data_IF_988729106560
#
_entry.id   IF_988729106560
#
_cell.length_a   1.000
_cell.length_b   1.000
_cell.length_c   1.000
_cell.angle_alpha   90.00
_cell.angle_beta   90.00
_cell.angle_gamma   90.00
#
_symmetry.space_group_name_H-M   'P 1'
#
loop_
_entity.id
_entity.type
_entity.pdbx_description
1 polymer ?
#
# COMPACT_ATOMS: atom_id res chain seq x y z
N UNK A 1 -47.07 64.33 37.71
CA UNK A 1 -47.24 63.43 36.98
C UNK A 1 -46.89 61.67 37.55
N UNK A 2 -47.30 61.38 38.28
CA UNK A 2 -48.50 59.80 37.85
C UNK A 2 -47.87 58.99 36.55
N UNK A 3 -47.92 57.24 37.36
CA UNK A 3 -48.20 56.47 38.97
C UNK A 3 -47.53 55.33 38.62
N UNK A 4 -46.74 54.40 39.79
CA UNK A 4 -48.04 53.80 40.10
C UNK A 4 -48.43 52.43 39.45
N UNK A 5 -48.59 51.58 39.26
CA UNK A 5 -48.42 50.45 40.40
C UNK A 5 -48.05 48.73 40.24
N UNK A 6 -47.24 48.24 40.46
CA UNK A 6 -46.34 47.57 41.58
C UNK A 6 -47.27 46.69 42.57
N UNK A 7 -47.79 45.19 41.72
CA UNK A 7 -47.99 44.04 42.54
C UNK A 7 -47.96 42.91 41.54
N UNK A 8 -48.34 41.83 42.19
CA UNK A 8 -47.85 40.92 43.55
C UNK A 8 -48.19 39.21 43.28
N UNK A 9 -47.43 38.95 43.72
CA UNK A 9 -47.41 37.16 43.61
C UNK A 9 -48.45 36.56 44.18
N UNK A 10 -48.50 34.74 43.09
CA UNK A 10 -48.82 33.70 44.37
C UNK A 10 -48.69 32.67 43.57
N UNK A 11 -47.73 31.19 43.61
CA UNK A 11 -47.79 30.91 44.81
C UNK A 11 -48.68 29.74 45.42
N UNK A 12 -48.45 28.65 44.86
CA UNK A 12 -48.91 27.16 46.15
C UNK A 12 -48.70 26.15 45.84
N UNK A 13 -48.13 25.36 46.48
CA UNK A 13 -47.58 23.89 46.50
C UNK A 13 -49.01 22.92 46.00
N UNK A 14 -48.40 21.53 45.98
CA UNK A 14 -48.87 20.35 46.77
C UNK A 14 -48.75 19.12 46.00
N UNK A 15 -47.60 18.05 46.83
CA UNK A 15 -48.02 16.44 46.56
C UNK A 15 -48.67 15.82 47.77
N UNK A 16 -48.52 14.74 47.89
CA UNK A 16 -48.52 13.56 47.10
C UNK A 16 -49.36 12.52 46.71
N UNK A 17 -48.93 11.22 46.41
CA UNK A 17 -48.95 9.96 46.65
C UNK A 17 -50.80 9.57 47.25
N UNK A 18 -51.12 8.24 46.23
CA UNK A 18 -51.41 6.69 46.84
C UNK A 18 -51.99 5.74 45.65
N UNK A 19 -51.48 4.67 46.03
CA UNK A 19 -51.26 3.55 45.32
C UNK A 19 -53.34 3.10 44.91
N UNK A 20 -53.03 2.31 43.73
CA UNK A 20 -53.68 0.96 44.02
C UNK A 20 -53.52 0.49 42.61
N UNK A 21 -53.17 -1.35 42.65
CA UNK A 21 -52.95 -2.20 41.66
C UNK A 21 -54.42 -2.99 41.50
N UNK A 22 -54.72 -4.12 40.49
CA UNK A 22 -53.60 -4.04 38.99
C UNK A 22 -54.84 -4.84 38.23
N UNK A 23 -54.49 -4.99 36.82
CA UNK A 23 -55.21 -6.17 35.84
C UNK A 23 -53.88 -6.16 34.81
N UNK A 24 -53.93 -7.73 34.69
CA UNK A 24 -53.27 -8.33 33.24
C UNK A 24 -54.86 -9.44 33.02
N UNK A 25 -54.48 -10.46 31.95
CA UNK A 25 -53.36 -10.40 31.18
C UNK A 25 -54.12 -10.64 29.95
N UNK A 26 -53.91 -10.03 28.62
CA UNK A 26 -54.24 -11.23 27.06
C UNK A 26 -52.77 -11.58 26.84
N UNK A 27 -52.53 -12.81 26.11
CA UNK A 27 -51.85 -13.01 25.30
C UNK A 27 -52.91 -13.48 24.19
N UNK A 28 -52.13 -13.33 22.74
CA UNK A 28 -52.60 -13.90 21.33
C UNK A 28 -51.44 -14.33 20.50
N UNK A 29 -51.12 -15.76 20.88
CA UNK A 29 -50.59 -16.47 19.53
C UNK A 29 -51.34 -16.40 18.64
N UNK A 30 -50.80 -16.54 17.67
CA UNK A 30 -51.41 -16.96 16.29
C UNK A 30 -50.82 -18.28 15.70
N UNK A 31 -51.57 -19.49 15.77
CA UNK A 31 -50.79 -20.49 15.34
C UNK A 31 -50.54 -20.73 13.35
N UNK A 32 -49.97 -20.92 13.34
CA UNK A 32 -49.49 -21.68 11.16
C UNK A 32 -50.79 -22.80 10.93
N UNK A 33 -51.79 -21.95 10.24
CA UNK A 33 -52.71 -22.85 9.30
C UNK A 33 -51.88 -23.40 7.99
N UNK A 34 -51.89 -24.63 7.76
CA UNK A 34 -51.07 -24.92 6.45
C UNK A 34 -52.18 -25.02 5.33
N UNK A 35 -51.71 -24.18 4.08
CA UNK A 35 -52.56 -24.86 3.00
C UNK A 35 -51.55 -25.43 2.05
N UNK A 36 -51.55 -26.75 1.13
CA UNK A 36 -50.73 -27.24 0.40
C UNK A 36 -50.55 -26.55 -0.79
N UNK A 37 -49.51 -26.07 -1.32
CA UNK A 37 -49.87 -25.97 -3.07
C UNK A 37 -48.58 -26.60 -3.66
N UNK A 38 -48.40 -27.95 -4.10
CA UNK A 38 -47.58 -28.51 -5.03
C UNK A 38 -47.17 -28.09 -5.88
N UNK A 39 -45.98 -28.05 -6.79
CA UNK A 39 -45.24 -28.47 -7.59
C UNK A 39 -43.66 -27.87 -7.25
N UNK A 40 -42.37 -28.08 -7.97
CA UNK A 40 -41.60 -29.26 -7.81
C UNK A 40 -40.43 -29.14 -7.09
N UNK A 41 -39.36 -30.01 -6.65
CA UNK A 41 -38.04 -29.46 -6.51
C UNK A 41 -37.43 -29.50 -7.39
N UNK A 42 -36.43 -28.22 -7.26
CA UNK A 42 -34.84 -28.34 -8.30
C UNK A 42 -34.31 -27.95 -6.85
N UNK A 43 -33.13 -28.87 -7.37
CA UNK A 43 -32.08 -28.76 -7.05
C UNK A 43 -31.25 -27.97 -5.82
N UNK A 44 -31.33 -28.37 -4.35
CA UNK A 44 -30.20 -27.53 -4.04
C UNK A 44 -28.95 -27.94 -3.96
N UNK A 45 -27.82 -27.60 -5.44
CA UNK A 45 -26.34 -27.14 -5.38
C UNK A 45 -25.99 -25.89 -4.39
N UNK A 46 -25.31 -26.71 -3.11
CA UNK A 46 -24.40 -25.77 -2.64
C UNK A 46 -23.84 -24.85 -3.41
N UNK A 47 -24.05 -24.06 -3.39
CA UNK A 47 -22.81 -22.53 -4.34
C UNK A 47 -22.42 -22.50 -2.57
N UNK A 48 -21.17 -23.52 -2.37
CA UNK A 48 -19.77 -23.02 -1.80
C UNK A 48 -19.42 -21.88 -2.07
N UNK A 49 -19.73 -20.45 -1.75
CA UNK A 49 -18.71 -19.08 -2.30
C UNK A 49 -17.28 -19.40 -2.11
N UNK A 50 -16.72 -19.90 -3.23
CA UNK A 50 -15.30 -19.95 -3.45
C UNK A 50 -14.72 -19.05 -2.84
N UNK A 51 -14.44 -18.54 -1.74
CA UNK A 51 -13.28 -17.40 -1.85
C UNK A 51 -12.53 -17.31 -2.93
N UNK A 52 -12.08 -15.93 -3.55
CA UNK A 52 -11.42 -15.58 -4.41
C UNK A 52 -10.42 -16.10 -4.35
N UNK A 53 -9.83 -16.91 -5.39
CA UNK A 53 -8.26 -18.06 -5.55
C UNK A 53 -7.68 -16.69 -5.47
N UNK A 54 -6.42 -16.97 -4.75
CA UNK A 54 -5.26 -16.17 -4.56
C UNK A 54 -5.14 -15.40 -5.54
N UNK A 55 -5.63 -14.17 -6.10
CA UNK A 55 -4.69 -13.22 -7.03
C UNK A 55 -3.46 -12.57 -6.39
N UNK A 56 -2.48 -13.07 -7.09
CA UNK A 56 -1.08 -12.37 -6.90
C UNK A 56 -0.87 -11.21 -7.39
N UNK A 57 -0.27 -9.98 -6.08
CA UNK A 57 -0.75 -8.68 -6.36
C UNK A 57 0.65 -8.69 -6.20
N UNK A 58 1.44 -7.67 -7.21
CA UNK A 58 3.09 -6.61 -7.05
C UNK A 58 2.74 -5.62 -6.16
N UNK A 59 3.31 -5.86 -4.89
CA UNK A 59 3.17 -4.90 -3.82
C UNK A 59 3.74 -3.58 -3.80
N UNK A 60 4.36 -3.79 -4.60
CA UNK A 60 5.72 -2.38 -4.94
C UNK A 60 5.23 -1.30 -6.14
N UNK A 61 5.21 -0.19 -6.47
CA UNK A 61 5.34 0.30 -7.94
C UNK A 61 6.11 -0.01 -8.77
N UNK A 62 6.95 -0.65 -8.62
CA UNK A 62 7.78 -1.15 -9.27
C UNK A 62 7.95 -2.49 -9.41
N UNK A 63 9.02 -3.54 -10.40
CA UNK A 63 9.60 -4.77 -10.74
C UNK A 63 10.96 -4.72 -10.84
N UNK A 64 11.42 -6.03 -10.68
CA UNK A 64 12.76 -5.96 -11.23
C UNK A 64 12.46 -7.65 -12.05
N UNK A 65 13.04 -6.95 -13.40
CA UNK A 65 13.02 -8.15 -14.39
C UNK A 65 14.48 -8.72 -14.41
N UNK A 66 15.17 -10.00 -14.58
CA UNK A 66 16.56 -10.25 -15.01
C UNK A 66 16.31 -11.37 -15.93
N UNK A 67 16.79 -10.83 -16.80
CA UNK A 67 17.29 -11.48 -18.60
C UNK A 67 18.64 -11.97 -18.55
N UNK A 68 18.74 -13.50 -18.70
CA UNK A 68 20.21 -14.08 -18.59
C UNK A 68 19.63 -15.19 -19.27
N UNK A 69 20.78 -15.95 -20.23
CA UNK A 69 20.74 -16.71 -20.53
C UNK A 69 20.98 -18.18 -19.79
N UNK A 70 22.10 -18.07 -18.91
CA UNK A 70 23.22 -18.83 -17.70
C UNK A 70 22.08 -19.03 -16.46
N UNK A 71 21.26 -18.56 -16.39
CA UNK A 71 20.31 -18.01 -14.91
C UNK A 71 19.54 -19.51 -14.60
N UNK A 72 20.48 -19.79 -13.63
CA UNK A 72 20.34 -21.21 -12.89
C UNK A 72 19.78 -21.02 -11.10
N UNK A 73 18.70 -21.30 -10.97
CA UNK A 73 18.52 -21.20 -9.58
C UNK A 73 18.87 -21.98 -8.67
N UNK A 74 19.64 -23.46 -8.99
CA UNK A 74 20.50 -24.12 -8.22
C UNK A 74 21.54 -23.93 -7.61
N UNK A 75 22.33 -23.09 -8.28
CA UNK A 75 23.57 -22.19 -8.04
C UNK A 75 23.60 -21.13 -6.95
N UNK A 76 24.22 -21.84 -6.17
CA UNK A 76 24.88 -20.51 -4.57
C UNK A 76 24.87 -19.32 -4.94
N UNK A 77 25.52 -18.96 -6.15
CA UNK A 77 26.03 -17.39 -6.39
C UNK A 77 24.66 -17.00 -7.03
N UNK A 78 24.06 -17.24 -7.49
CA UNK A 78 22.51 -16.41 -8.36
C UNK A 78 21.27 -16.63 -7.14
N UNK A 79 21.42 -17.27 -6.33
CA UNK A 79 20.68 -17.49 -5.07
C UNK A 79 20.81 -16.68 -3.90
N UNK A 80 22.01 -16.60 -3.85
CA UNK A 80 22.43 -15.24 -2.56
C UNK A 80 22.16 -13.66 -3.48
N UNK A 81 22.52 -13.84 -4.79
CA UNK A 81 22.67 -12.55 -5.75
C UNK A 81 21.06 -12.02 -5.37
N UNK A 82 20.32 -13.38 -5.84
CA UNK A 82 18.73 -13.03 -5.74
C UNK A 82 18.02 -12.51 -4.46
N UNK A 83 18.67 -13.32 -3.03
CA UNK A 83 18.33 -12.83 -1.59
C UNK A 83 18.70 -11.59 -1.70
N UNK A 84 20.36 -10.76 -1.81
CA UNK A 84 20.23 -9.61 -1.57
C UNK A 84 19.34 -8.82 -2.65
N UNK A 85 18.91 -9.01 -3.47
CA UNK A 85 18.19 -8.12 -4.46
C UNK A 85 16.60 -7.94 -3.77
N UNK A 86 16.32 -9.27 -3.16
CA UNK A 86 14.71 -9.16 -2.52
C UNK A 86 14.66 -7.87 -0.91
N UNK A 87 15.82 -7.89 -0.87
CA UNK A 87 16.00 -7.14 0.42
C UNK A 87 15.45 -5.25 -0.49
N UNK A 88 16.28 -5.56 -1.68
CA UNK A 88 15.49 -3.77 -2.44
C UNK A 88 14.67 -3.98 -2.93
N UNK A 89 14.03 -4.33 -4.02
CA UNK A 89 13.01 -5.11 -4.75
C UNK A 89 11.91 -6.06 -4.09
N UNK A 90 11.10 -6.29 -4.26
CA UNK A 90 10.50 -7.09 -2.84
C UNK A 90 9.92 -8.21 -4.61
N UNK A 91 8.84 -7.61 -5.78
CA UNK A 91 8.85 -7.92 -6.88
C UNK A 91 10.14 -8.19 -7.78
N UNK A 92 10.49 -9.59 -7.54
CA UNK A 92 11.25 -10.22 -8.58
C UNK A 92 10.83 -10.99 -10.00
N UNK A 93 10.78 -10.69 -10.96
CA UNK A 93 11.38 -12.25 -12.36
C UNK A 93 11.83 -12.21 -13.20
N UNK A 94 12.24 -13.36 -13.35
CA UNK A 94 13.34 -13.95 -14.22
C UNK A 94 13.22 -14.69 -15.38
N UNK A 95 13.85 -14.46 -16.18
CA UNK A 95 13.30 -15.16 -17.62
C UNK A 95 14.96 -15.47 -18.13
N UNK A 96 15.07 -16.66 -18.84
CA UNK A 96 15.80 -17.50 -19.94
C UNK A 96 15.82 -16.80 -21.56
N UNK A 97 14.59 -16.46 -21.73
CA UNK A 97 13.99 -16.76 -23.27
C UNK A 97 13.46 -15.12 -23.04
N UNK A 98 14.09 -14.13 -24.30
CA UNK A 98 14.35 -13.06 -24.69
C UNK A 98 12.70 -12.77 -24.39
N UNK A 99 12.00 -13.85 -25.61
CA UNK A 99 10.59 -13.24 -26.41
C UNK A 99 9.51 -13.45 -24.84
N UNK A 100 9.45 -14.18 -24.09
CA UNK A 100 9.07 -14.43 -23.05
C UNK A 100 8.93 -13.38 -22.36
N UNK A 101 9.69 -12.56 -21.92
CA UNK A 101 10.48 -11.61 -21.50
C UNK A 101 9.63 -10.40 -22.11
N UNK A 102 9.77 -10.43 -23.55
CA UNK A 102 8.98 -8.76 -24.20
C UNK A 102 7.37 -9.26 -23.91
N UNK A 103 7.02 -10.63 -24.11
CA UNK A 103 5.66 -10.93 -23.95
C UNK A 103 4.89 -10.23 -22.54
N UNK A 104 6.17 -10.88 -21.09
CA UNK A 104 5.55 -10.40 -19.98
C UNK A 104 5.78 -9.11 -19.78
N UNK A 105 6.45 -8.19 -20.30
CA UNK A 105 6.78 -6.75 -20.31
C UNK A 105 5.54 -5.91 -21.08
N UNK A 106 4.83 -6.90 -21.78
CA UNK A 106 3.81 -5.82 -22.50
C UNK A 106 2.48 -6.34 -22.04
N UNK A 107 2.50 -6.76 -20.97
CA UNK A 107 1.04 -7.45 -20.06
C UNK A 107 1.31 -6.10 -19.08
N UNK A 108 2.32 -5.79 -18.55
CA UNK A 108 2.68 -4.57 -17.70
C UNK A 108 1.69 -3.34 -17.94
N UNK A 109 1.26 -2.66 -17.00
CA UNK A 109 0.38 -1.20 -17.01
C UNK A 109 0.35 -0.28 -15.91
N UNK A 110 0.89 -0.70 -14.08
CA UNK A 110 0.68 0.24 -13.57
C UNK A 110 1.96 0.39 -12.93
N UNK A 111 2.95 -0.42 -13.06
CA UNK A 111 4.06 -0.63 -12.60
C UNK A 111 5.02 -0.54 -13.27
N UNK A 112 6.82 0.45 -12.73
CA UNK A 112 7.65 0.62 -13.19
C UNK A 112 8.71 -0.75 -13.32
N UNK A 113 9.40 -0.83 -14.20
CA UNK A 113 10.36 -2.27 -15.14
C UNK A 113 11.98 -1.57 -14.76
N UNK A 114 12.34 -1.92 -13.53
CA UNK A 114 13.78 -2.13 -13.61
C UNK A 114 14.12 -3.60 -14.12
N UNK A 115 15.32 -3.30 -15.14
CA UNK A 115 15.79 -4.59 -15.99
C UNK A 115 17.41 -4.94 -15.76
N UNK A 116 17.59 -6.16 -15.15
CA UNK A 116 19.09 -6.46 -14.97
C UNK A 116 19.17 -7.71 -16.75
N UNK A 117 19.71 -7.05 -17.80
CA UNK A 117 19.86 -8.40 -18.38
C UNK A 117 21.16 -8.40 -19.30
N UNK A 118 21.89 -9.89 -19.23
CA UNK A 118 22.75 -10.14 -20.14
C UNK A 118 23.49 -9.34 -21.17
N UNK A 119 24.80 -9.04 -21.33
CA UNK A 119 24.94 -8.26 -22.41
C UNK A 119 25.04 -9.04 -24.17
N UNK A 120 24.46 -9.91 -23.88
CA UNK A 120 24.06 -10.60 -25.53
C UNK A 120 22.50 -10.29 -25.53
N UNK A 121 21.87 -11.16 -24.75
CA UNK A 121 20.47 -10.90 -24.62
C UNK A 121 19.70 -9.40 -24.78
N UNK A 122 20.86 -8.55 -23.78
CA UNK A 122 20.38 -7.21 -24.22
C UNK A 122 20.95 -6.68 -25.34
N UNK A 123 21.79 -6.41 -26.17
CA UNK A 123 21.79 -5.95 -27.78
C UNK A 123 20.61 -6.98 -28.46
N UNK A 124 20.05 -8.63 -28.28
CA UNK A 124 19.43 -8.43 -29.19
C UNK A 124 17.46 -7.90 -28.67
N UNK A 125 17.37 -7.68 -27.19
CA UNK A 125 15.90 -7.48 -27.26
C UNK A 125 15.78 -6.18 -27.04
N UNK A 126 16.48 -5.49 -26.17
CA UNK A 126 16.49 -3.61 -26.08
C UNK A 126 15.93 -3.09 -27.21
N UNK A 127 16.76 -3.34 -28.35
CA UNK A 127 16.59 -2.03 -29.67
C UNK A 127 14.42 -2.52 -29.84
N UNK A 128 14.06 -3.39 -29.68
CA UNK A 128 12.19 -3.68 -29.59
C UNK A 128 11.54 -3.30 -28.28
N UNK A 129 12.25 -2.74 -27.30
CA UNK A 129 11.74 -2.81 -26.18
C UNK A 129 12.06 -1.43 -25.30
N UNK A 130 13.13 -0.90 -25.68
CA UNK A 130 13.44 0.35 -24.74
C UNK A 130 12.57 1.66 -24.88
N UNK A 131 11.58 1.68 -26.00
CA UNK A 131 10.40 2.63 -26.18
C UNK A 131 9.23 2.61 -25.23
N UNK A 132 9.51 1.24 -24.63
CA UNK A 132 7.91 0.98 -23.87
C UNK A 132 8.43 2.31 -22.39
N UNK A 133 7.13 2.65 -22.10
CA UNK A 133 6.88 3.79 -21.05
C UNK A 133 7.03 2.62 -19.72
N UNK A 134 6.71 1.79 -19.12
CA UNK A 134 7.21 0.56 -18.35
C UNK A 134 8.25 0.07 -17.95
N UNK A 135 8.86 0.49 -18.87
CA UNK A 135 10.57 -0.03 -18.77
C UNK A 135 10.98 1.57 -18.59
N UNK A 136 11.88 1.57 -16.87
CA UNK A 136 12.27 3.00 -16.55
C UNK A 136 13.77 2.67 -16.51
N UNK A 137 14.62 2.05 -16.19
CA UNK A 137 15.85 1.29 -15.83
C UNK A 137 17.21 0.44 -16.50
N UNK A 138 17.49 0.23 -16.89
CA UNK A 138 17.90 -0.88 -17.71
C UNK A 138 19.96 -0.72 -16.79
N UNK A 139 19.89 -1.88 -16.78
CA UNK A 139 21.41 -2.26 -15.86
C UNK A 139 21.41 -3.30 -16.90
N UNK A 140 23.14 -3.75 -17.35
CA UNK A 140 23.53 -4.66 -18.36
C UNK A 140 25.13 -4.85 -17.72
N UNK A 141 24.46 -6.10 -17.21
CA UNK A 141 25.45 -7.08 -16.36
C UNK A 141 26.37 -7.84 -17.69
N UNK A 142 27.53 -7.73 -17.44
CA UNK A 142 28.27 -9.12 -18.22
C UNK A 142 29.60 -8.93 -18.09
N UNK A 143 30.23 -9.73 -18.29
CA UNK A 143 32.16 -9.94 -17.78
C UNK A 143 32.96 -9.83 -18.95
N UNK A 144 32.55 -9.21 -20.31
CA UNK A 144 33.02 -7.81 -20.87
C UNK A 144 32.43 -6.83 -21.56
N UNK A 145 32.32 -5.97 -20.55
CA UNK A 145 31.88 -4.49 -21.07
C UNK A 145 31.85 -3.83 -21.57
N UNK A 146 32.98 -4.18 -22.71
CA UNK A 146 33.69 -3.33 -23.82
C UNK A 146 33.20 -3.56 -24.81
N UNK A 147 32.60 -4.96 -25.28
CA UNK A 147 31.75 -5.23 -26.66
C UNK A 147 30.62 -4.58 -26.54
N UNK A 148 29.64 -4.54 -25.59
CA UNK A 148 28.66 -4.00 -25.32
C UNK A 148 28.46 -2.49 -25.30
N UNK A 149 29.72 -1.68 -24.62
CA UNK A 149 29.89 -0.24 -24.62
C UNK A 149 28.97 0.77 -25.80
N UNK A 150 28.93 0.25 -26.90
CA UNK A 150 28.57 1.11 -28.36
C UNK A 150 27.04 1.30 -28.08
N UNK A 151 26.69 -0.36 -28.64
CA UNK A 151 25.05 0.10 -28.56
C UNK A 151 24.24 0.44 -26.80
N UNK A 152 25.03 0.38 -25.95
CA UNK A 152 24.54 0.60 -24.31
C UNK A 152 24.06 2.37 -24.42
N UNK A 153 25.30 3.16 -25.40
CA UNK A 153 25.25 4.23 -25.12
C UNK A 153 24.29 4.83 -26.07
N UNK A 154 23.36 4.15 -26.57
CA UNK A 154 22.53 4.70 -28.06
C UNK A 154 21.05 4.69 -27.37
N UNK A 155 20.78 3.96 -25.85
CA UNK A 155 19.39 3.32 -25.55
C UNK A 155 19.37 4.56 -23.86
N UNK A 156 19.09 5.26 -24.02
CA UNK A 156 19.03 6.57 -22.85
C UNK A 156 18.74 5.49 -21.57
N UNK A 157 18.10 4.88 -21.24
CA UNK A 157 17.39 3.88 -20.25
C UNK A 157 18.07 3.07 -19.34
N UNK A 158 19.78 3.01 -20.29
CA UNK A 158 20.78 2.15 -19.77
C UNK A 158 21.68 3.15 -18.75
N UNK A 159 21.31 2.55 -17.40
CA UNK A 159 21.86 3.44 -16.32
C UNK A 159 23.60 2.73 -16.25
N UNK A 160 23.92 1.89 -16.83
CA UNK A 160 25.39 1.17 -16.79
C UNK A 160 25.79 -0.32 -17.27
N UNK A 161 26.87 -0.11 -17.34
CA UNK A 161 27.38 -1.73 -18.10
C UNK A 161 28.03 -2.27 -16.77
N UNK A 162 28.28 -3.24 -16.40
CA UNK A 162 28.69 -3.37 -14.69
C UNK A 162 29.53 -5.05 -15.12
N UNK A 163 30.17 -5.19 -14.67
CA UNK A 163 31.27 -6.29 -14.84
C UNK A 163 30.88 -7.37 -13.04
N UNK A 164 30.51 -6.72 -12.34
CA UNK A 164 30.62 -7.12 -11.11
C UNK A 164 28.80 -6.82 -10.85
N UNK A 165 28.12 -7.33 -9.90
CA UNK A 165 26.43 -7.05 -9.55
C UNK A 165 26.21 -6.13 -8.08
N UNK A 166 27.58 -6.10 -7.09
CA UNK A 166 27.51 -5.22 -6.01
C UNK A 166 27.12 -3.64 -6.42
N UNK A 167 27.58 -3.50 -7.86
CA UNK A 167 27.44 -1.62 -7.87
C UNK A 167 25.81 -1.46 -8.44
N UNK A 168 25.23 -2.62 -9.17
CA UNK A 168 23.87 -2.71 -9.44
C UNK A 168 23.06 -2.81 -8.86
N UNK A 169 23.27 -3.40 -6.95
CA UNK A 169 22.54 -3.07 -6.17
C UNK A 169 22.51 -1.92 -5.21
N UNK A 170 23.47 -0.57 -5.36
CA UNK A 170 23.20 0.53 -5.18
C UNK A 170 22.51 1.28 -6.10
N UNK A 171 23.15 1.09 -7.11
CA UNK A 171 22.32 1.77 -8.49
C UNK A 171 20.51 1.58 -8.25
N UNK A 172 20.40 0.58 -8.31
CA UNK A 172 19.37 0.03 -8.26
C UNK A 172 18.67 0.65 -6.97
N UNK A 173 19.08 0.41 -5.70
CA UNK A 173 18.23 1.19 -4.41
C UNK A 173 18.31 2.42 -4.73
N UNK A 174 18.96 3.29 -5.42
CA UNK A 174 18.77 4.63 -5.01
C UNK A 174 17.68 5.09 -6.26
N UNK A 175 17.32 4.24 -7.91
CA UNK A 175 16.68 4.52 -8.36
C UNK A 175 15.36 3.93 -8.07
N UNK A 176 15.30 2.80 -7.04
CA UNK A 176 14.27 2.56 -6.45
C UNK A 176 13.41 3.36 -5.51
N UNK A 177 14.23 4.31 -4.53
CA UNK A 177 13.92 4.98 -3.68
C UNK A 177 13.34 6.13 -4.39
N UNK A 178 13.89 7.11 -5.49
CA UNK A 178 13.67 7.71 -6.56
C UNK A 178 12.37 7.69 -6.84
N UNK A 179 11.76 6.46 -7.36
CA UNK A 179 11.08 5.94 -8.32
C UNK A 179 9.72 6.06 -7.17
N UNK A 180 9.77 5.02 -6.36
CA UNK A 180 8.93 5.49 -4.72
C UNK A 180 8.37 7.02 -4.74
N UNK A 181 9.54 7.81 -4.43
CA UNK A 181 9.17 9.13 -4.06
C UNK A 181 8.37 10.21 -4.87
N UNK A 182 9.18 9.91 -6.85
CA UNK A 182 7.98 9.99 -7.75
C UNK A 182 6.59 9.75 -7.82
N UNK A 183 6.35 8.54 -7.22
CA UNK A 183 5.09 8.12 -7.60
C UNK A 183 4.64 8.36 -6.20
N UNK A 184 4.29 9.04 -5.59
CA UNK A 184 3.76 9.43 -4.04
C UNK A 184 2.54 10.16 -4.73
N UNK A 185 2.69 10.98 -5.99
CA UNK A 185 2.15 11.88 -6.34
C UNK A 185 0.36 11.40 -6.97
N UNK A 186 -0.73 11.43 -6.12
CA UNK A 186 -1.93 11.13 -6.92
C UNK A 186 -2.63 12.30 -7.49
N UNK A 187 -2.84 11.68 -8.88
CA UNK A 187 -3.24 13.15 -9.73
C UNK A 187 -5.02 12.97 -9.71
N UNK A 188 -5.43 13.46 -8.90
CA UNK A 188 -7.00 13.60 -8.99
C UNK A 188 -7.43 14.34 -10.41
N UNK A 189 -7.74 13.89 -11.39
CA UNK A 189 -8.34 14.23 -12.56
C UNK A 189 -9.67 15.06 -12.48
N UNK A 190 -10.37 13.91 -11.96
CA UNK A 190 -12.13 14.10 -11.74
C UNK A 190 -12.88 13.66 -10.46
N UNK A 191 -13.07 14.72 -10.28
CA UNK A 191 -12.89 15.39 -8.65
C UNK A 191 -14.80 15.05 -7.97
N UNK A 192 -15.78 14.67 -8.04
CA UNK A 192 -17.24 14.51 -7.61
C UNK A 192 -17.44 13.11 -6.84
N UNK A 193 -17.95 12.40 -7.42
CA UNK A 193 -18.44 10.83 -6.89
C UNK A 193 -16.81 10.35 -5.87
N UNK A 194 -15.87 10.28 -6.97
CA UNK A 194 -14.82 9.48 -6.06
C UNK A 194 -14.10 10.39 -5.48
N UNK A 195 -14.17 11.29 -4.83
CA UNK A 195 -13.96 11.99 -3.84
C UNK A 195 -14.71 12.01 -2.36
N UNK A 196 -15.90 11.64 -2.75
CA UNK A 196 -17.19 11.24 -1.87
C UNK A 196 -16.82 9.90 -1.32
N UNK A 197 -16.68 8.95 -2.73
CA UNK A 197 -16.15 7.35 -2.19
C UNK A 197 -15.11 7.35 -1.41
N UNK A 198 -13.69 8.48 -1.59
CA UNK A 198 -12.54 8.45 -0.87
C UNK A 198 -12.49 9.06 0.61
N UNK A 199 -13.58 9.54 0.62
CA UNK A 199 -13.94 10.37 1.50
C UNK A 199 -14.60 9.46 2.98
N UNK A 200 -15.53 8.76 2.42
CA UNK A 200 -16.05 8.02 3.27
C UNK A 200 -15.78 6.50 3.19
N UNK A 201 -14.70 6.15 2.45
CA UNK A 201 -13.62 5.19 2.58
C UNK A 201 -12.68 5.39 3.64
N UNK A 202 -12.40 6.91 3.98
CA UNK A 202 -11.24 6.86 4.61
C UNK A 202 -12.14 7.42 6.08
N UNK A 203 -13.53 7.69 6.24
CA UNK A 203 -14.43 8.25 7.50
C UNK A 203 -14.40 6.24 8.28
N UNK A 204 -14.87 4.84 6.86
CA UNK A 204 -15.01 3.97 7.44
C UNK A 204 -13.42 3.19 7.98
N UNK A 205 -12.38 3.70 7.23
CA UNK A 205 -11.43 3.23 7.76
C UNK A 205 -10.94 3.54 9.37
N UNK A 206 -11.12 4.89 9.50
CA UNK A 206 -10.43 5.11 10.80
C UNK A 206 -11.85 5.15 12.00
N UNK A 207 -12.92 4.51 11.68
CA UNK A 207 -14.06 4.74 12.58
C UNK A 207 -14.33 2.41 12.92
N UNK A 208 -13.03 1.58 11.82
CA UNK A 208 -13.23 0.17 12.08
C UNK A 208 -12.36 0.27 13.50
N UNK A 209 -13.55 0.33 14.44
CA UNK A 209 -12.68 -0.89 15.81
C UNK A 209 -12.12 -2.48 15.86
N UNK A 210 -11.05 -2.57 15.60
CA UNK A 210 -10.17 -3.72 14.89
C UNK A 210 -8.99 -3.71 16.42
N UNK A 211 -9.36 -4.96 16.79
CA UNK A 211 -8.03 -5.60 17.66
C UNK A 211 -6.77 -5.35 16.84
N UNK A 212 -5.58 -4.35 16.75
CA UNK A 212 -4.74 -4.40 16.49
C UNK A 212 -3.59 -5.32 16.59
N UNK A 213 -3.94 -6.01 17.55
CA UNK A 213 -2.60 -7.64 17.20
C UNK A 213 -3.06 -8.62 16.62
N UNK A 214 -4.63 -8.84 16.33
CA UNK A 214 -5.09 -9.70 15.13
C UNK A 214 -4.89 -8.79 14.22
N UNK A 215 -5.10 -7.36 13.63
CA UNK A 215 -4.73 -6.62 12.50
C UNK A 215 -3.70 -7.05 11.84
N UNK A 216 -2.61 -7.05 12.86
CA UNK A 216 -0.83 -7.22 12.17
C UNK A 216 -0.58 -8.50 11.90
N UNK A 217 -1.60 -9.63 12.90
CA UNK A 217 -1.43 -10.42 12.21
C UNK A 217 -1.53 -11.16 11.17
N UNK A 218 -2.86 -10.75 10.41
CA UNK A 218 -3.88 -11.13 9.56
C UNK A 218 -3.28 -10.23 7.90
N UNK A 219 -2.46 -9.45 8.76
CA UNK A 219 -1.73 -8.23 7.65
C UNK A 219 -0.45 -9.27 6.82
N UNK A 220 0.47 -9.68 8.30
CA UNK A 220 1.65 -10.76 8.14
C UNK A 220 1.34 -11.80 7.08
N UNK A 221 0.03 -12.40 8.06
CA UNK A 221 -0.02 -13.79 7.22
C UNK A 221 -0.81 -13.69 5.54
N UNK A 222 -1.27 -11.81 5.51
CA UNK A 222 -1.89 -11.45 3.62
C UNK A 222 -0.29 -11.46 3.41
N UNK A 223 1.01 -10.87 4.32
CA UNK A 223 2.04 -10.92 3.55
C UNK A 223 2.88 -12.13 3.14
N UNK A 224 2.98 -13.43 4.15
CA UNK A 224 2.93 -14.41 3.90
C UNK A 224 2.52 -15.35 2.36
N UNK A 225 1.49 -14.81 1.76
CA UNK A 225 0.86 -15.53 0.87
C UNK A 225 1.13 -14.98 -0.16
N UNK A 226 1.94 -13.57 -0.84
CA UNK A 226 2.75 -13.30 -1.24
C UNK A 226 4.00 -13.46 -1.90
N UNK A 227 3.97 -14.24 -2.66
CA UNK A 227 5.59 -14.63 -3.46
C UNK A 227 6.50 -13.49 -3.26
N UNK A 228 6.43 -12.44 -3.09
CA UNK A 228 7.23 -11.15 -3.35
C UNK A 228 8.02 -10.71 -2.08
N UNK A 229 7.36 -10.53 -0.94
CA UNK A 229 7.85 -10.24 0.25
C UNK A 229 8.64 -11.29 1.23
N UNK A 230 9.73 -10.12 1.78
CA UNK A 230 10.97 -10.96 2.22
C UNK A 230 10.87 -11.34 3.39
N UNK A 231 10.62 -12.56 3.49
CA UNK A 231 10.19 -13.28 5.35
C UNK A 231 11.37 -12.37 6.24
N UNK A 232 12.31 -11.58 6.08
CA UNK A 232 12.96 -11.20 6.62
C UNK A 232 12.40 -9.94 7.41
N UNK A 233 11.87 -9.18 6.51
CA UNK A 233 11.15 -7.70 6.33
C UNK A 233 9.82 -8.64 7.14
N UNK A 234 9.27 -9.22 6.94
CA UNK A 234 7.86 -9.71 7.22
C UNK A 234 8.14 -9.94 8.70
N UNK A 235 8.96 -11.26 9.05
CA UNK A 235 9.28 -11.48 11.00
C UNK A 235 9.91 -10.33 11.42
N UNK A 236 10.14 -9.12 10.88
CA UNK A 236 10.84 -8.16 11.55
C UNK A 236 9.81 -7.19 11.83
N UNK A 237 8.72 -7.15 11.03
CA UNK A 237 7.07 -6.54 11.15
C UNK A 237 6.45 -7.91 13.22
N UNK A 238 6.63 -8.68 12.36
CA UNK A 238 5.73 -9.69 13.62
C UNK A 238 6.14 -9.51 15.09
N UNK A 239 8.10 -9.27 14.87
CA UNK A 239 8.82 -9.52 16.26
C UNK A 239 8.48 -7.93 16.83
N UNK A 240 8.79 -6.97 16.03
CA UNK A 240 9.44 -5.25 16.06
C UNK A 240 8.05 -4.21 15.83
N UNK A 241 6.93 -4.35 15.22
CA UNK A 241 6.21 -3.72 14.73
C UNK A 241 6.07 -2.31 15.89
N UNK A 242 5.75 -3.07 16.89
CA UNK A 242 5.07 -1.73 18.05
C UNK A 242 6.40 -1.49 19.08
N UNK A 243 7.60 -1.64 18.54
CA UNK A 243 8.82 -1.28 19.39
C UNK A 243 9.16 0.33 18.64
N UNK A 244 8.29 0.90 17.37
CA UNK A 244 8.76 2.02 16.59
C UNK A 244 7.17 2.70 16.53
N UNK A 245 7.36 3.70 16.06
CA UNK A 245 6.14 4.57 15.84
C UNK A 245 5.40 4.10 14.49
N UNK A 246 4.65 4.17 14.03
CA UNK A 246 4.02 3.97 13.21
C UNK A 246 4.77 4.84 11.71
N UNK A 247 4.92 5.77 12.15
CA UNK A 247 5.64 7.27 11.16
C UNK A 247 7.07 6.81 11.20
N UNK A 248 7.68 6.09 11.49
CA UNK A 248 8.87 5.32 11.65
C UNK A 248 8.84 4.26 10.15
N UNK A 249 8.05 3.01 10.20
CA UNK A 249 7.53 2.28 9.64
C UNK A 249 7.27 3.26 7.90
N UNK A 250 6.50 4.25 7.92
CA UNK A 250 5.93 4.99 6.72
C UNK A 250 7.48 5.77 6.16
N UNK A 251 8.63 6.36 6.86
CA UNK A 251 9.82 6.69 6.55
C UNK A 251 11.00 6.14 5.57
N UNK A 252 11.04 4.41 6.64
CA UNK A 252 12.11 3.86 6.19
C UNK A 252 12.02 3.37 5.31
N UNK A 253 12.89 3.07 4.48
CA UNK A 253 12.74 2.12 3.17
C UNK A 253 12.35 0.39 3.35
N UNK A 254 11.71 0.32 3.35
CA UNK A 254 10.75 -1.12 3.71
C UNK A 254 9.18 -1.41 3.06
N UNK A 255 8.90 -2.20 2.49
CA UNK A 255 7.85 -2.62 1.56
C UNK A 255 6.67 -2.28 2.01
N UNK A 256 5.98 -1.66 3.35
CA UNK A 256 5.21 -1.29 3.87
C UNK A 256 4.76 -0.01 3.08
N UNK A 257 5.66 1.28 2.87
CA UNK A 257 5.95 2.43 2.51
C UNK A 257 5.43 2.12 1.06
N UNK A 258 6.28 1.31 0.03
CA UNK A 258 5.60 1.49 -1.01
C UNK A 258 4.37 0.71 -1.32
N UNK A 259 3.86 -0.36 -0.54
CA UNK A 259 2.60 -0.86 -0.57
C UNK A 259 1.38 0.07 0.08
N UNK A 260 1.49 0.97 0.86
CA UNK A 260 0.56 1.69 1.35
C UNK A 260 0.41 2.90 0.13
N UNK A 261 1.66 3.15 -0.84
CA UNK A 261 1.90 4.22 -1.66
C UNK A 261 1.27 3.81 -2.32
N UNK A 262 1.39 2.51 -3.25
CA UNK A 262 0.95 1.79 -4.31
C UNK A 262 -0.99 1.68 -3.62
N UNK A 263 -1.06 1.26 -2.82
CA UNK A 263 -2.75 0.69 -2.81
C UNK A 263 -3.78 2.46 -2.53
N UNK A 264 -3.38 3.33 -1.96
CA UNK A 264 -3.18 4.39 -2.43
C UNK A 264 -3.79 5.12 -3.61
N UNK A 265 -2.38 5.19 -4.48
CA UNK A 265 -2.65 5.38 -5.58
C UNK A 265 -3.45 4.61 -6.73
N UNK A 266 -3.80 3.31 -6.53
CA UNK A 266 -4.28 2.31 -7.76
C UNK A 266 -6.08 2.50 -7.26
N UNK A 267 -5.95 3.23 -5.79
CA UNK A 267 -7.19 2.57 -4.65
C UNK A 267 -7.74 1.33 -4.84
N UNK A 268 -6.56 0.40 -4.15
CA UNK A 268 -6.72 -0.99 -4.31
C UNK A 268 -7.43 -0.98 -2.88
N UNK A 269 -8.66 -1.18 -2.73
CA UNK A 269 -9.28 -1.71 -1.33
C UNK A 269 -8.47 -2.65 -0.37
N UNK A 270 -8.48 -3.71 -1.55
CA UNK A 270 -8.11 -5.01 -1.04
C UNK A 270 -6.53 -4.60 -0.03
N UNK A 271 -5.48 -4.12 -0.32
CA UNK A 271 -4.36 -3.43 -0.14
C UNK A 271 -4.64 -2.50 1.22
N UNK A 272 -5.39 -1.58 0.80
CA UNK A 272 -5.75 -0.67 1.87
C UNK A 272 -6.53 -1.04 3.21
N UNK A 273 -7.40 -2.01 2.91
CA UNK A 273 -7.90 -2.70 3.98
C UNK A 273 -7.72 -3.43 4.64
N UNK A 274 -6.22 -4.78 3.83
CA UNK A 274 -5.46 -4.97 4.67
C UNK A 274 -4.61 -4.56 5.62
N UNK A 275 -4.30 -2.76 5.00
CA UNK A 275 -3.03 -2.01 6.10
C UNK A 275 -3.96 -1.24 6.73
N UNK A 276 -5.29 -1.07 7.00
CA UNK A 276 -6.41 -0.57 7.62
C UNK A 276 -5.69 0.28 9.08
N UNK A 277 -5.09 -1.19 9.70
CA UNK A 277 -4.41 -0.33 11.16
C UNK A 277 -3.37 0.21 11.21
N UNK A 278 -2.44 0.20 10.26
CA UNK A 278 -1.37 0.72 9.89
C UNK A 278 -1.78 2.26 9.56
N UNK A 279 -2.46 2.69 8.58
CA UNK A 279 -3.39 3.68 8.01
C UNK A 279 -4.11 4.22 8.98
N UNK A 280 -4.66 4.04 10.10
CA UNK A 280 -5.25 4.69 11.14
C UNK A 280 -4.36 5.30 12.52
N UNK A 281 -3.01 4.21 12.74
CA UNK A 281 -2.21 4.70 13.41
C UNK A 281 -1.21 5.51 13.31
N UNK A 282 -1.10 5.51 11.77
CA UNK A 282 -0.29 6.75 10.94
C UNK A 282 -0.83 8.25 11.04
N UNK A 283 -2.32 8.06 10.97
CA UNK A 283 -3.13 9.01 10.49
C UNK A 283 -2.83 9.39 12.14
N UNK A 284 -3.51 9.16 12.76
CA UNK A 284 -3.32 8.93 14.63
C UNK A 284 -1.88 10.26 15.02
N UNK A 285 -0.51 9.23 14.32
CA UNK A 285 0.50 9.98 14.68
C UNK A 285 0.90 11.16 14.43
N UNK A 286 -0.07 11.29 12.68
CA UNK A 286 0.49 12.49 11.92
C UNK A 286 -0.25 13.74 12.76
N UNK A 287 -1.61 13.41 13.30
CA UNK A 287 -2.25 14.25 13.64
C UNK A 287 -1.91 14.85 15.24
N UNK A 288 -1.20 13.78 15.86
CA UNK A 288 -0.38 14.05 17.04
C UNK A 288 0.53 15.37 17.14
N UNK A 289 1.33 15.02 16.27
CA UNK A 289 3.06 15.44 15.58
C UNK A 289 2.29 16.89 15.17
N UNK A 290 1.26 17.27 14.48
CA UNK A 290 0.51 17.97 13.80
C UNK A 290 0.53 19.49 15.22
N UNK A 291 -0.26 18.76 16.14
CA UNK A 291 -1.07 19.33 17.13
C UNK A 291 0.36 19.93 18.48
N UNK A 292 1.22 18.88 18.61
CA UNK A 292 2.17 18.96 19.24
C UNK A 292 3.21 20.65 18.55
N UNK A 293 3.31 20.29 17.66
CA UNK A 293 3.99 21.07 16.54
C UNK A 293 3.47 22.59 16.30
N UNK A 294 1.46 22.96 15.99
CA UNK A 294 0.71 23.87 16.42
C UNK A 294 0.94 24.46 17.83
N UNK A 295 0.89 24.07 18.37
CA UNK A 295 0.60 24.28 19.96
C UNK A 295 2.15 24.86 20.17
N UNK A 296 3.31 24.45 19.81
CA UNK A 296 5.56 24.88 20.08
C UNK A 296 5.17 26.09 19.32
N UNK A 297 4.84 26.31 18.06
CA UNK A 297 4.49 27.81 16.74
C UNK A 297 3.57 28.60 17.75
N UNK A 298 2.53 28.27 18.05
CA UNK A 298 1.85 29.48 18.69
C UNK A 298 1.97 30.14 20.13
N UNK A 299 2.91 28.95 21.04
CA UNK A 299 3.79 29.42 21.98
C UNK A 299 5.28 30.23 21.38
N UNK A 300 6.04 29.82 20.60
CA UNK A 300 7.21 30.33 19.82
C UNK A 300 6.80 31.67 19.26
N UNK A 301 5.94 31.88 18.83
CA UNK A 301 5.80 33.08 17.70
C UNK A 301 6.67 32.93 16.90
N UNK A 302 7.71 32.14 16.44
CA UNK A 302 8.43 32.09 15.49
C UNK A 302 7.93 31.24 14.02
N UNK A 303 8.23 32.03 13.01
CA UNK A 303 7.93 31.39 11.84
C UNK A 303 8.23 29.64 11.29
N UNK A 304 7.60 29.23 11.13
CA UNK A 304 7.71 28.07 10.82
C UNK A 304 8.12 27.52 9.35
N UNK A 305 9.63 26.85 9.44
CA UNK A 305 10.36 26.28 8.04
C UNK A 305 9.52 25.54 7.78
N UNK A 306 9.24 25.09 7.01
CA UNK A 306 8.70 23.89 5.79
C UNK A 306 9.47 23.76 4.59
N UNK A 307 9.58 22.21 4.53
CA UNK A 307 10.91 21.59 3.16
C UNK A 307 8.99 20.85 2.75
N UNK A 308 8.56 21.10 1.65
CA UNK A 308 7.87 19.92 1.09
C UNK A 308 9.05 19.51 -0.16
N UNK A 309 8.97 17.98 0.24
CA UNK A 309 9.17 17.21 -1.23
C UNK A 309 10.44 17.24 -2.21
N UNK A 310 11.37 18.12 -2.10
CA UNK A 310 12.33 18.00 -2.81
C UNK A 310 13.38 17.84 -2.30
N UNK A 311 14.25 17.23 -2.32
CA UNK A 311 16.00 16.48 -2.41
C UNK A 311 16.47 17.55 -2.23
N UNK A 312 17.51 17.94 -1.64
CA UNK A 312 18.48 18.81 -1.47
C UNK A 312 19.33 18.50 -2.44
N UNK A 313 19.25 18.81 -3.72
CA UNK A 313 20.74 19.15 -4.33
C UNK A 313 21.54 19.81 -3.27
N UNK A 314 22.97 18.82 -2.89
CA UNK A 314 23.73 19.13 -2.07
C UNK A 314 24.88 19.91 -3.33
N UNK A 315 24.72 21.25 -4.12
CA UNK A 315 25.83 21.77 -5.04
C UNK A 315 26.55 22.43 -4.15
N UNK A 316 27.48 22.33 -4.29
CA UNK A 316 28.93 23.77 -3.63
C UNK A 316 29.04 23.33 -2.39
N UNK A 317 30.59 22.56 -2.28
CA UNK A 317 31.70 23.50 -1.59
C UNK A 317 32.72 21.76 -1.68
N UNK A 318 34.04 21.94 -2.18
CA UNK A 318 34.87 23.02 -2.41
C UNK A 318 35.13 23.46 -4.76
#
# INVERSE_FOLDING_TARGET
MNNKEQTTAASVLFSPSTTHKPKQPLSSSITIAATASNRPATNARSNNAVLPQHVRRVLQNYLLIWLDANFDESKDDFKKTLQFLRKIVVSITTFTNPQQCKDFLSTIKNEKVFMIVSGSLGHQLLPHIYTLPQLDSIYVFCGNPSVHKKWAKTISKVKGIYKQIEPIYTALQIDCERCDQAMISISFHRIDTFFIYTQLFKEVLLEIDDDNAKSIKDFVDYCRLQDDCPEDQIGMIEREYHQHKPIWWYTVSHFIRSMLNRGLRLLDVGIIFKMGFFIRQLHQCIEQLHREQQYTTTMASTPFQVFRGQARLADGWV
#
